data_IF_856419552380
#
_entry.id   IF_856419552380
#
_cell.length_a   1.000
_cell.length_b   1.000
_cell.length_c   1.000
_cell.angle_alpha   90.00
_cell.angle_beta   90.00
_cell.angle_gamma   90.00
#
_symmetry.space_group_name_H-M   'P 1'
#
loop_
_entity.id
_entity.type
_entity.pdbx_description
1 polymer ?
#
# COMPACT_ATOMS: atom_id res chain seq x y z
N UNK A 1 16.99 -2.53 -15.06
CA UNK A 1 16.00 -2.50 -16.15
C UNK A 1 14.78 -1.65 -15.56
N UNK A 2 14.34 -2.28 -14.67
CA UNK A 2 12.30 -2.01 -14.47
C UNK A 2 12.93 -0.77 -14.12
N UNK A 3 13.55 -0.02 -13.44
CA UNK A 3 13.35 1.32 -13.05
C UNK A 3 13.48 1.98 -14.14
N UNK A 4 14.67 1.73 -15.34
CA UNK A 4 15.16 2.64 -16.31
C UNK A 4 13.94 2.57 -17.44
N UNK A 5 13.33 1.38 -17.42
CA UNK A 5 11.81 1.60 -18.42
C UNK A 5 10.42 2.35 -17.79
N UNK A 6 10.84 2.52 -16.52
CA UNK A 6 9.49 3.97 -16.05
C UNK A 6 10.07 5.01 -16.24
N UNK A 7 11.35 5.29 -16.51
CA UNK A 7 11.85 6.94 -17.11
C UNK A 7 12.86 7.30 -15.74
N UNK A 8 12.91 6.27 -14.85
CA UNK A 8 14.20 6.72 -13.42
C UNK A 8 14.92 5.63 -13.24
N UNK A 9 15.99 6.65 -12.27
CA UNK A 9 17.41 6.21 -12.37
C UNK A 9 16.83 5.20 -10.96
N UNK A 10 18.40 4.50 -10.76
CA UNK A 10 18.42 3.89 -8.97
C UNK A 10 19.99 5.02 -8.91
N UNK A 11 19.83 5.74 -7.34
CA UNK A 11 20.81 6.35 -6.88
C UNK A 11 22.06 5.29 -6.06
N UNK A 12 21.06 4.52 -5.59
CA UNK A 12 22.11 3.16 -4.80
C UNK A 12 20.65 2.61 -3.83
N UNK A 13 21.91 1.86 -3.13
CA UNK A 13 21.24 0.42 -2.24
C UNK A 13 21.63 1.24 -0.63
N UNK A 14 21.00 0.76 0.00
CA UNK A 14 21.22 1.06 1.61
C UNK A 14 20.78 -0.12 2.42
N UNK A 15 21.36 -1.04 3.39
CA UNK A 15 21.30 -1.78 4.24
C UNK A 15 20.93 -0.97 5.56
N UNK A 16 19.46 -1.50 5.64
CA UNK A 16 18.67 -0.54 7.05
C UNK A 16 19.29 -0.98 8.29
N UNK A 17 19.75 -0.28 9.02
CA UNK A 17 20.82 -0.03 9.89
C UNK A 17 19.49 -1.08 11.32
N UNK A 18 19.62 -1.82 11.78
CA UNK A 18 18.94 -3.26 12.67
C UNK A 18 19.41 -3.60 14.00
N UNK A 19 19.25 -3.84 15.45
CA UNK A 19 19.62 -4.08 16.17
C UNK A 19 18.73 -5.33 16.31
N UNK A 20 19.76 -6.80 15.94
CA UNK A 20 18.96 -7.92 15.93
C UNK A 20 19.18 -8.46 17.61
N UNK A 21 19.81 -7.86 18.78
CA UNK A 21 20.05 -7.85 20.28
C UNK A 21 18.29 -8.35 20.52
N UNK A 22 17.57 -7.03 20.24
CA UNK A 22 16.20 -7.21 20.90
C UNK A 22 15.10 -8.35 19.84
N UNK A 23 15.34 -8.64 19.33
CA UNK A 23 14.32 -10.49 18.88
C UNK A 23 14.63 -11.13 19.66
N UNK A 24 13.79 -11.95 19.45
CA UNK A 24 13.99 -13.36 19.92
C UNK A 24 14.03 -14.38 19.50
N UNK A 25 14.80 -15.37 19.89
CA UNK A 25 15.19 -16.48 19.35
C UNK A 25 14.70 -16.84 17.94
N UNK A 26 13.32 -17.09 17.45
CA UNK A 26 12.41 -17.81 16.14
C UNK A 26 12.21 -16.27 15.15
N UNK A 27 12.01 -15.05 15.97
CA UNK A 27 12.24 -13.73 15.52
C UNK A 27 13.04 -13.43 14.63
N UNK A 28 14.76 -13.79 15.33
CA UNK A 28 15.67 -13.87 14.27
C UNK A 28 15.95 -14.20 12.94
N UNK A 29 16.03 -15.98 13.72
CA UNK A 29 15.79 -16.61 12.55
C UNK A 29 14.45 -16.63 11.41
N UNK A 30 14.00 -15.73 11.59
CA UNK A 30 12.79 -15.38 9.91
C UNK A 30 13.15 -13.77 9.68
N UNK A 31 13.80 -13.09 9.96
CA UNK A 31 13.79 -12.00 9.62
C UNK A 31 15.05 -11.74 8.71
N UNK A 32 14.11 -11.04 7.07
CA UNK A 32 14.34 -10.91 5.78
C UNK A 32 16.03 -10.01 6.27
N UNK A 33 16.77 -10.39 5.10
CA UNK A 33 17.64 -8.50 4.83
C UNK A 33 16.80 -8.21 4.45
N UNK A 34 17.29 -6.63 5.09
CA UNK A 34 16.85 -5.56 4.63
C UNK A 34 17.40 -3.99 4.25
N UNK A 35 16.61 -3.95 2.93
CA UNK A 35 17.92 -2.71 1.99
C UNK A 35 16.41 -2.19 1.65
N UNK A 36 17.19 -0.41 1.84
CA UNK A 36 16.47 0.26 0.69
C UNK A 36 17.06 0.93 -0.34
N UNK A 37 15.99 1.14 -1.44
CA UNK A 37 16.70 1.52 -2.85
C UNK A 37 16.30 3.36 -3.07
N UNK A 38 17.23 4.01 -3.42
CA UNK A 38 16.93 5.38 -3.46
C UNK A 38 17.01 5.52 -5.34
N UNK A 39 15.74 6.24 -5.50
CA UNK A 39 15.12 6.15 -6.99
C UNK A 39 14.83 7.42 -7.35
N UNK A 40 15.29 8.43 -8.44
CA UNK A 40 14.90 9.50 -8.56
C UNK A 40 13.94 9.28 -10.25
N UNK A 41 13.44 10.69 -10.55
CA UNK A 41 12.97 10.75 -11.51
C UNK A 41 13.98 11.00 -12.54
N UNK A 42 14.14 10.86 -13.60
CA UNK A 42 15.32 11.25 -14.77
C UNK A 42 14.41 12.49 -15.54
N UNK A 43 15.13 13.59 -15.90
CA UNK A 43 14.66 15.02 -15.91
C UNK A 43 14.41 16.03 -15.02
N UNK A 44 14.05 15.93 -14.04
CA UNK A 44 13.15 16.69 -12.93
C UNK A 44 14.20 17.91 -12.88
N UNK A 45 15.62 17.10 -12.32
CA UNK A 45 16.30 18.07 -12.50
C UNK A 45 17.22 19.19 -13.36
N UNK A 46 16.05 19.57 -14.53
CA UNK A 46 16.52 20.31 -15.23
C UNK A 46 15.05 21.49 -15.95
N UNK A 47 14.02 21.61 -15.45
CA UNK A 47 12.98 22.01 -15.28
C UNK A 47 12.66 22.66 -13.80
N UNK A 48 13.11 24.23 -14.56
CA UNK A 48 12.85 25.51 -13.34
C UNK A 48 11.74 25.21 -12.49
N UNK A 49 11.62 26.02 -11.56
CA UNK A 49 10.60 25.94 -10.57
C UNK A 49 9.87 27.08 -11.51
N UNK A 50 8.51 25.98 -11.68
CA UNK A 50 7.71 26.80 -12.49
C UNK A 50 6.32 26.48 -13.10
N UNK A 51 6.53 24.84 -13.82
CA UNK A 51 5.46 24.53 -13.94
C UNK A 51 5.32 23.46 -12.61
N UNK A 52 4.54 23.71 -12.05
CA UNK A 52 3.31 22.76 -11.22
C UNK A 52 2.41 21.90 -12.44
N UNK A 53 2.23 20.80 -13.13
CA UNK A 53 2.38 19.79 -13.70
C UNK A 53 2.09 19.34 -12.36
N UNK A 54 1.51 18.15 -12.02
CA UNK A 54 1.55 17.35 -10.70
C UNK A 54 2.46 15.98 -11.01
N UNK A 55 3.53 16.50 -11.06
CA UNK A 55 4.73 15.91 -10.99
C UNK A 55 4.99 14.74 -9.91
N UNK A 56 4.70 15.45 -9.04
CA UNK A 56 4.56 14.49 -7.63
C UNK A 56 3.38 13.30 -8.16
N UNK A 57 2.32 13.43 -8.54
CA UNK A 57 1.99 11.97 -8.29
C UNK A 57 2.36 11.34 -9.65
N UNK A 58 2.59 12.15 -10.89
CA UNK A 58 3.17 11.07 -11.95
C UNK A 58 4.51 10.37 -10.95
N UNK A 59 5.21 10.83 -10.28
CA UNK A 59 6.30 9.97 -9.78
C UNK A 59 5.53 9.14 -8.93
N UNK A 60 4.66 9.10 -8.02
CA UNK A 60 4.10 7.52 -7.22
C UNK A 60 3.62 6.72 -8.26
N UNK A 61 2.85 7.25 -9.83
CA UNK A 61 2.01 6.41 -10.78
C UNK A 61 3.57 5.37 -11.04
N UNK A 62 4.53 6.06 -11.51
CA UNK A 62 6.21 5.32 -11.85
C UNK A 62 6.23 4.50 -10.84
N UNK A 63 6.55 4.96 -9.83
CA UNK A 63 7.10 4.11 -8.25
C UNK A 63 5.98 2.73 -7.98
N UNK A 64 4.86 2.98 -8.21
CA UNK A 64 3.70 1.99 -8.27
C UNK A 64 3.73 0.85 -8.94
N UNK A 65 4.03 1.35 -10.48
CA UNK A 65 4.47 0.43 -11.71
C UNK A 65 5.78 -0.27 -11.30
N UNK A 66 6.81 0.56 -10.82
CA UNK A 66 7.70 0.23 -10.61
C UNK A 66 8.01 -1.05 -9.86
N UNK A 67 7.15 -0.97 -9.04
CA UNK A 67 6.93 -1.96 -7.60
C UNK A 67 6.59 -3.16 -8.16
N UNK A 68 4.92 -2.62 -8.69
CA UNK A 68 4.06 -4.03 -9.19
C UNK A 68 5.27 -4.88 -9.70
N UNK A 69 6.06 -4.05 -11.09
CA UNK A 69 7.22 -5.28 -12.19
C UNK A 69 7.87 -5.62 -11.45
N UNK A 70 8.50 -4.84 -10.11
CA UNK A 70 9.34 -5.56 -9.38
C UNK A 70 8.63 -7.30 -8.62
N UNK A 71 7.60 -7.15 -8.18
CA UNK A 71 7.12 -8.32 -7.77
C UNK A 71 6.72 -9.30 -8.77
N UNK A 72 6.15 -8.86 -9.86
CA UNK A 72 6.09 -9.85 -10.93
C UNK A 72 7.14 -10.32 -10.87
N UNK A 73 8.17 -9.97 -11.40
CA UNK A 73 9.63 -10.61 -12.12
C UNK A 73 10.43 -11.17 -10.34
N UNK A 74 9.89 -10.88 -9.35
CA UNK A 74 10.55 -11.76 -7.92
C UNK A 74 9.65 -13.42 -7.85
N UNK A 75 8.16 -13.03 -8.32
CA UNK A 75 7.21 -14.35 -8.09
C UNK A 75 7.82 -15.68 -9.43
N UNK A 76 8.24 -15.35 -10.11
CA UNK A 76 9.04 -15.95 -11.30
C UNK A 76 9.99 -16.52 -10.83
N UNK A 77 11.13 -15.65 -10.19
CA UNK A 77 12.15 -16.42 -9.25
C UNK A 77 11.98 -17.45 -7.96
N UNK A 78 11.84 -18.48 -8.30
CA UNK A 78 12.16 -19.70 -7.44
C UNK A 78 12.48 -19.75 -5.89
N UNK A 79 12.02 -19.94 -4.72
CA UNK A 79 12.54 -19.49 -4.00
C UNK A 79 12.56 -18.45 -3.15
N UNK A 80 12.60 -17.08 -3.92
CA UNK A 80 12.53 -15.18 -3.67
C UNK A 80 11.25 -15.48 -2.54
N UNK A 81 11.84 -15.18 -1.43
CA UNK A 81 11.06 -14.56 -0.67
C UNK A 81 11.22 -13.14 -0.01
N UNK A 82 11.38 -12.43 -1.29
CA UNK A 82 11.50 -10.74 -1.08
C UNK A 82 10.18 -10.18 -1.35
N UNK A 83 10.06 -9.14 -0.38
CA UNK A 83 8.68 -8.65 -0.40
C UNK A 83 8.68 -6.66 -0.07
N UNK A 84 8.22 -5.67 -1.27
CA UNK A 84 8.68 -4.44 -1.02
C UNK A 84 7.36 -4.20 0.17
N UNK A 85 7.83 -3.29 1.26
CA UNK A 85 6.92 -2.75 2.24
C UNK A 85 6.25 -1.24 2.14
N UNK A 86 7.12 -0.71 1.33
CA UNK A 86 6.34 0.54 0.54
C UNK A 86 8.15 0.67 -0.41
N UNK A 87 6.91 1.29 -1.68
CA UNK A 87 7.69 2.30 -2.70
C UNK A 87 7.40 3.54 -3.28
N UNK A 88 7.79 4.77 -2.95
CA UNK A 88 7.18 5.82 -2.65
C UNK A 88 8.14 6.81 -2.12
N UNK A 89 7.70 8.02 -3.04
CA UNK A 89 8.69 9.23 -2.50
C UNK A 89 7.88 10.20 -1.74
N UNK A 90 6.55 9.72 -0.84
CA UNK A 90 5.82 10.37 0.22
C UNK A 90 6.05 9.32 1.28
N UNK A 91 5.56 8.04 1.29
CA UNK A 91 5.85 7.32 2.93
C UNK A 91 7.00 6.10 2.39
N UNK A 92 6.72 5.77 3.73
CA UNK A 92 7.71 5.10 4.31
C UNK A 92 7.44 3.77 5.16
N UNK A 93 7.46 2.71 5.01
CA UNK A 93 6.83 1.91 6.32
C UNK A 93 8.00 1.04 6.83
N UNK A 94 8.39 1.15 8.09
CA UNK A 94 9.16 0.36 9.18
C UNK A 94 7.77 -0.64 9.58
N UNK A 95 8.12 -2.32 9.65
CA UNK A 95 7.37 -2.84 10.39
C UNK A 95 8.25 -4.42 10.23
N UNK A 96 7.25 -5.16 11.18
CA UNK A 96 7.83 -6.63 11.52
C UNK A 96 7.70 -7.25 12.42
N UNK A 97 7.90 -8.45 12.69
CA UNK A 97 7.52 -9.00 14.03
C UNK A 97 8.28 -8.77 15.22
N UNK A 98 7.58 -7.40 15.40
CA UNK A 98 8.09 -7.03 16.84
C UNK A 98 7.07 -6.48 17.61
N UNK A 99 7.07 -6.58 18.72
CA UNK A 99 6.13 -5.88 20.19
C UNK A 99 6.32 -4.33 19.73
N UNK A 100 5.59 -3.69 20.47
CA UNK A 100 5.19 -2.31 20.04
C UNK A 100 6.72 -1.50 20.65
N UNK A 101 6.66 -1.97 21.82
CA UNK A 101 8.21 -1.35 22.30
C UNK A 101 9.69 -1.17 21.99
N UNK A 102 9.62 -2.69 20.94
CA UNK A 102 10.82 -2.96 20.48
C UNK A 102 11.11 -2.20 18.73
N UNK A 103 9.72 -1.30 18.42
CA UNK A 103 10.06 -0.89 16.53
C UNK A 103 11.10 -0.08 17.05
N UNK A 104 11.27 0.96 17.57
CA UNK A 104 11.93 1.53 17.46
C UNK A 104 13.30 1.62 18.21
N UNK A 105 13.64 0.38 19.31
CA UNK A 105 15.34 -0.22 19.71
C UNK A 105 15.51 -1.17 18.31
N UNK A 106 14.57 -1.82 17.36
CA UNK A 106 14.88 -2.45 16.22
C UNK A 106 15.90 -1.88 15.30
N UNK A 107 15.16 -0.40 14.84
CA UNK A 107 14.98 0.24 13.32
C UNK A 107 15.93 1.34 14.15
N UNK A 108 17.39 1.63 14.24
CA UNK A 108 18.46 2.86 14.30
C UNK A 108 17.45 4.00 13.92
N UNK A 109 17.02 3.68 12.46
CA UNK A 109 16.82 4.97 11.71
C UNK A 109 15.69 5.79 12.54
N UNK A 110 14.68 5.02 13.44
CA UNK A 110 13.81 5.81 14.12
C UNK A 110 13.86 6.45 15.16
N UNK A 111 15.47 6.54 15.78
CA UNK A 111 16.09 6.97 17.07
C UNK A 111 16.86 8.69 16.45
N UNK A 112 16.75 8.76 15.37
CA UNK A 112 17.45 9.31 14.68
C UNK A 112 17.24 10.90 14.51
N UNK A 113 17.50 11.91 14.96
CA UNK A 113 17.05 13.72 14.68
C UNK A 113 16.06 13.82 13.29
N UNK A 114 16.91 13.29 12.42
CA UNK A 114 16.97 13.72 11.09
C UNK A 114 15.29 12.67 10.24
N UNK A 115 14.97 11.78 11.13
CA UNK A 115 13.79 11.14 10.92
C UNK A 115 12.49 12.19 11.36
N UNK A 116 11.88 12.85 10.52
CA UNK A 116 10.82 13.84 11.02
C UNK A 116 9.62 13.65 9.87
N UNK A 117 8.27 13.42 10.67
CA UNK A 117 7.41 13.36 9.62
C UNK A 117 6.28 13.84 10.42
N UNK A 118 5.55 14.63 9.31
CA UNK A 118 4.03 15.15 9.25
C UNK A 118 2.90 14.39 9.77
N UNK A 119 2.65 13.19 9.63
CA UNK A 119 2.38 12.32 10.10
C UNK A 119 2.61 10.96 10.24
N UNK A 120 2.61 9.89 11.20
CA UNK A 120 2.71 8.91 11.73
C UNK A 120 1.52 7.87 11.78
N UNK A 121 1.60 7.08 11.37
CA UNK A 121 0.45 5.24 11.26
C UNK A 121 1.01 4.44 11.97
N UNK A 122 0.77 3.69 12.68
CA UNK A 122 1.06 2.86 14.22
C UNK A 122 0.10 1.66 14.24
N UNK A 123 0.24 0.84 13.69
CA UNK A 123 -0.60 -1.00 14.14
C UNK A 123 0.21 -1.96 14.76
N UNK A 124 -0.67 -2.38 15.43
CA UNK A 124 -0.10 -3.66 16.37
C UNK A 124 -1.36 -4.69 16.14
N UNK A 125 -0.61 -5.56 15.79
CA UNK A 125 -1.47 -6.78 15.41
C UNK A 125 -1.43 -7.92 16.31
N UNK A 126 -2.39 -8.14 16.62
CA UNK A 126 -2.57 -9.70 17.10
C UNK A 126 -3.32 -10.70 16.22
N UNK A 127 -2.61 -11.87 16.26
CA UNK A 127 -2.40 -13.14 15.38
C UNK A 127 -2.77 -14.06 15.94
N UNK A 128 -4.04 -14.93 15.14
CA UNK A 128 -4.19 -16.24 15.64
C UNK A 128 -2.91 -17.49 15.44
N UNK A 129 -2.46 -17.13 14.35
CA UNK A 129 -1.39 -17.90 13.51
C UNK A 129 -0.40 -17.90 14.67
N UNK A 130 0.59 -19.06 14.91
CA UNK A 130 1.67 -19.19 15.59
C UNK A 130 3.21 -18.86 14.54
N UNK A 131 3.13 -19.51 13.68
CA UNK A 131 3.94 -19.09 11.83
C UNK A 131 4.37 -17.52 12.16
N UNK A 132 5.53 -16.92 12.47
CA UNK A 132 5.47 -15.37 12.86
C UNK A 132 6.04 -15.25 10.61
N UNK A 133 5.17 -14.35 10.39
CA UNK A 133 5.81 -13.90 9.19
C UNK A 133 5.88 -12.11 9.13
N UNK A 134 6.86 -11.52 8.66
CA UNK A 134 7.51 -10.34 8.48
C UNK A 134 6.89 -9.49 7.76
N UNK A 135 6.55 -10.49 6.48
CA UNK A 135 5.31 -9.36 5.37
C UNK A 135 3.90 -9.16 5.84
N UNK A 136 3.50 -9.71 6.77
CA UNK A 136 1.88 -9.88 7.17
C UNK A 136 1.76 -8.71 8.29
N UNK A 137 3.42 -8.33 8.65
CA UNK A 137 2.78 -7.41 10.03
C UNK A 137 2.38 -6.08 9.24
N UNK A 138 1.78 -5.37 9.57
CA UNK A 138 1.04 -3.96 9.00
C UNK A 138 1.87 -2.67 9.65
N UNK A 139 1.96 -1.48 9.42
CA UNK A 139 1.21 -1.03 8.51
C UNK A 139 1.15 -1.99 6.74
N UNK A 140 0.28 -1.85 5.78
CA UNK A 140 0.39 -1.42 4.55
C UNK A 140 0.63 -0.20 4.03
N UNK A 141 0.91 -0.15 2.25
CA UNK A 141 1.04 0.54 2.03
C UNK A 141 0.48 1.99 2.06
N UNK A 142 -1.28 1.77 2.12
CA UNK A 142 -1.94 2.87 2.38
C UNK A 142 -2.65 2.52 3.83
N UNK A 143 -2.53 1.53 4.24
CA UNK A 143 -3.88 1.16 5.19
C UNK A 143 -3.24 0.40 6.43
N UNK A 144 -3.85 0.78 7.76
CA UNK A 144 -4.00 -0.12 9.06
C UNK A 144 -5.58 -0.73 9.01
N UNK A 145 -5.49 -1.65 9.24
CA UNK A 145 -6.39 -2.40 9.48
C UNK A 145 -7.16 -3.65 10.76
N UNK A 146 -7.81 -3.11 11.80
CA UNK A 146 -8.15 -4.05 12.80
C UNK A 146 -9.20 -4.32 12.71
N UNK A 147 -9.22 -5.59 12.31
CA UNK A 147 -10.39 -6.42 12.02
C UNK A 147 -10.32 -7.84 10.97
N UNK A 148 -11.74 -8.15 9.72
CA UNK A 148 -11.43 -8.83 9.11
C UNK A 148 -12.43 -8.81 8.34
N UNK A 149 -12.39 -8.80 6.46
CA UNK A 149 -12.77 -8.79 5.58
C UNK A 149 -13.96 -10.08 5.18
N UNK A 150 -15.24 -10.02 5.98
CA UNK A 150 -15.69 -11.03 5.95
C UNK A 150 -16.39 -11.81 4.45
N UNK A 151 -16.08 -10.67 3.68
CA UNK A 151 -16.71 -10.64 1.87
C UNK A 151 -15.62 -10.88 0.93
N UNK A 152 -14.43 -11.25 1.61
CA UNK A 152 -13.19 -11.15 0.80
C UNK A 152 -13.04 -12.05 -0.83
N UNK A 153 -13.17 -13.21 -0.81
CA UNK A 153 -13.59 -14.49 -1.72
C UNK A 153 -14.40 -14.03 -2.52
N UNK A 154 -15.25 -13.07 -2.49
CA UNK A 154 -16.48 -12.31 -3.46
C UNK A 154 -15.58 -11.03 -3.86
N UNK A 155 -14.77 -10.83 -3.29
CA UNK A 155 -13.86 -9.24 -3.44
C UNK A 155 -13.09 -9.41 -4.45
N UNK A 156 -12.21 -10.33 -4.31
CA UNK A 156 -11.19 -10.83 -4.74
C UNK A 156 -11.90 -11.64 -6.34
N UNK A 157 -13.29 -12.00 -6.58
CA UNK A 157 -13.81 -12.63 -7.53
C UNK A 157 -14.05 -11.26 -8.56
N UNK A 158 -14.42 -10.71 -8.09
CA UNK A 158 -15.25 -9.13 -8.68
C UNK A 158 -14.17 -8.48 -9.06
N UNK A 159 -13.39 -7.81 -8.28
CA UNK A 159 -11.77 -7.48 -8.86
C UNK A 159 -11.02 -8.49 -10.11
N UNK A 160 -10.92 -9.80 -10.06
CA UNK A 160 -10.39 -10.41 -11.00
C UNK A 160 -11.15 -10.15 -12.32
N UNK A 161 -12.65 -10.38 -12.39
CA UNK A 161 -13.36 -9.65 -13.77
C UNK A 161 -13.41 -8.55 -14.10
N UNK A 162 -13.09 -7.40 -13.05
CA UNK A 162 -13.21 -6.03 -13.46
C UNK A 162 -11.86 -5.62 -14.44
N UNK A 163 -10.98 -6.37 -13.55
CA UNK A 163 -9.24 -6.69 -14.31
C UNK A 163 -8.90 -7.01 -15.85
N UNK A 164 -10.11 -7.60 -16.16
CA UNK A 164 -10.45 -7.85 -17.76
C UNK A 164 -11.08 -6.55 -18.40
N UNK A 165 -12.06 -5.78 -17.95
CA UNK A 165 -12.22 -4.64 -18.53
C UNK A 165 -12.01 -3.45 -17.89
N UNK A 166 -11.10 -3.28 -16.77
CA UNK A 166 -10.78 -1.72 -16.23
C UNK A 166 -9.70 -1.10 -17.05
N UNK A 167 -10.20 0.30 -17.44
CA UNK A 167 -9.54 1.10 -17.76
C UNK A 167 -8.81 2.41 -17.13
N UNK A 168 -7.81 3.19 -17.17
CA UNK A 168 -7.56 4.57 -16.81
C UNK A 168 -6.46 4.75 -17.58
N UNK A 169 -6.80 6.42 -17.99
CA UNK A 169 -5.45 7.38 -19.04
C UNK A 169 -4.48 7.30 -18.07
N UNK A 170 -4.68 7.34 -16.72
CA UNK A 170 -3.55 7.58 -15.89
C UNK A 170 -2.55 7.31 -15.30
N UNK A 171 -2.50 5.42 -16.24
CA UNK A 171 -1.66 4.59 -16.51
C UNK A 171 -1.00 4.83 -17.69
N UNK A 172 -1.42 5.14 -18.67
CA UNK A 172 -0.78 5.02 -20.03
C UNK A 172 -0.27 4.25 -20.62
N UNK A 173 -1.16 3.03 -20.91
CA UNK A 173 -1.30 1.67 -21.32
C UNK A 173 -0.07 0.54 -20.09
N UNK A 174 -0.04 1.02 -19.32
CA UNK A 174 1.36 0.03 -18.19
C UNK A 174 0.07 -0.54 -17.13
N UNK A 175 -1.32 -0.50 -17.58
CA UNK A 175 -2.37 -1.34 -16.50
C UNK A 175 -2.21 -2.72 -16.51
N UNK A 176 -1.84 -3.60 -17.47
CA UNK A 176 -1.45 -4.81 -17.24
C UNK A 176 0.35 -5.10 -16.53
N UNK A 177 0.69 -4.25 -16.32
CA UNK A 177 1.94 -4.78 -15.44
C UNK A 177 1.45 -4.31 -13.33
N UNK A 178 -0.06 -4.10 -13.59
CA UNK A 178 -0.40 -4.30 -12.51
C UNK A 178 -1.28 -5.18 -11.78
N UNK A 179 -1.16 -6.06 -12.82
CA UNK A 179 -2.25 -7.18 -12.79
C UNK A 179 -1.54 -8.39 -12.19
N UNK A 180 -2.08 -9.26 -11.77
CA UNK A 180 -3.04 -9.56 -11.22
C UNK A 180 -3.26 -8.19 -9.60
N UNK A 181 -4.30 -7.34 -9.42
CA UNK A 181 -4.15 -6.28 -8.48
C UNK A 181 -3.89 -7.15 -6.92
N UNK A 182 -5.01 -7.71 -7.22
CA UNK A 182 -5.11 -8.72 -5.53
C UNK A 182 -4.12 -9.90 -6.10
N UNK A 183 -2.77 -10.04 -5.55
CA UNK A 183 -1.93 -11.39 -5.04
C UNK A 183 -2.80 -12.58 -4.80
N UNK A 184 -2.29 -13.63 -5.12
CA UNK A 184 -2.65 -15.12 -4.80
C UNK A 184 -2.16 -14.91 -2.77
N UNK A 185 -2.41 -16.16 -1.90
CA UNK A 185 -2.31 -15.69 -0.73
C UNK A 185 -1.86 -14.69 0.11
N UNK A 186 -2.64 -13.31 0.27
CA UNK A 186 -2.78 -12.20 0.46
C UNK A 186 -3.39 -12.47 1.57
N UNK A 187 -2.98 -11.76 2.67
CA UNK A 187 -4.14 -11.07 3.95
C UNK A 187 -5.41 -10.45 2.98
N UNK A 188 -6.68 -10.39 4.00
CA UNK A 188 -7.40 -9.76 3.37
C UNK A 188 -7.28 -8.04 3.69
N UNK A 189 -6.46 -7.38 4.36
CA UNK A 189 -6.27 -6.45 4.64
C UNK A 189 -4.88 -6.13 3.41
N UNK A 190 -3.80 -7.09 3.26
CA UNK A 190 -3.33 -6.42 1.99
C UNK A 190 -4.16 -6.35 0.59
N UNK A 191 -5.05 -7.15 0.69
CA UNK A 191 -5.83 -7.46 -0.50
C UNK A 191 -6.69 -5.67 -0.88
N UNK A 192 -7.42 -5.35 0.26
CA UNK A 192 -8.00 -3.98 0.53
C UNK A 192 -6.86 -2.87 0.47
N UNK A 193 -5.65 -3.30 0.75
CA UNK A 193 -4.69 -1.87 0.47
C UNK A 193 -4.20 -1.91 -1.07
N UNK A 194 -3.99 -2.82 -1.64
CA UNK A 194 -4.36 -2.89 -2.95
C UNK A 194 -5.52 -2.64 -3.71
N UNK A 195 -6.34 -2.50 -3.97
CA UNK A 195 -7.72 -2.15 -4.29
C UNK A 195 -7.68 -0.75 -3.80
N UNK A 196 -7.53 -0.23 -2.62
CA UNK A 196 -7.22 1.05 -2.54
C UNK A 196 -6.37 2.06 -3.03
N UNK A 197 -4.89 1.63 -3.02
CA UNK A 197 -3.93 2.43 -3.99
C UNK A 197 -4.22 2.23 -5.20
N UNK A 198 -4.67 0.79 -6.01
CA UNK A 198 -4.72 1.29 -7.54
C UNK A 198 -6.08 2.55 -7.57
N UNK A 199 -7.34 2.65 -6.94
CA UNK A 199 -8.35 3.42 -6.88
C UNK A 199 -7.54 4.58 -7.06
N UNK A 200 -7.21 4.76 -5.68
CA UNK A 200 -6.52 6.14 -5.25
C UNK A 200 -5.50 6.79 -6.43
N UNK A 201 -4.27 5.68 -7.11
CA UNK A 201 -3.50 6.19 -8.08
C UNK A 201 -4.00 6.58 -9.59
N UNK A 202 -5.12 5.39 -9.65
CA UNK A 202 -6.22 5.92 -10.87
C UNK A 202 -7.14 7.10 -10.86
N UNK A 203 -6.57 7.99 -10.09
CA UNK A 203 -7.19 9.65 -9.45
C UNK A 203 -8.29 9.29 -8.87
N UNK A 204 -9.13 8.54 -8.26
CA UNK A 204 -10.21 8.94 -7.25
C UNK A 204 -9.33 9.45 -5.88
N UNK A 205 -10.02 10.60 -5.34
CA UNK A 205 -9.69 10.77 -3.82
C UNK A 205 -9.90 9.76 -3.13
N UNK A 206 -8.48 9.77 -1.79
CA UNK A 206 -8.49 8.95 -0.89
C UNK A 206 -9.84 8.11 -0.07
N UNK A 207 -10.47 9.59 0.31
CA UNK A 207 -11.48 9.40 1.39
C UNK A 207 -12.77 8.50 0.19
N UNK A 208 -12.86 8.53 -1.08
CA UNK A 208 -13.93 8.67 -2.08
C UNK A 208 -13.22 6.98 -2.32
N UNK A 209 -12.27 6.70 -2.78
CA UNK A 209 -12.06 5.81 -2.94
C UNK A 209 -12.30 4.38 -1.62
N UNK A 210 -11.96 4.85 -0.77
CA UNK A 210 -12.19 4.43 0.35
C UNK A 210 -13.67 3.81 1.12
N UNK A 211 -14.36 5.53 0.96
CA UNK A 211 -16.18 5.52 0.80
C UNK A 211 -16.92 4.57 -0.30
N UNK A 212 -15.89 3.57 -1.34
CA UNK A 212 -16.61 2.85 -2.09
C UNK A 212 -16.12 1.39 -1.67
N UNK A 213 -15.05 1.09 -1.45
CA UNK A 213 -14.83 -0.47 -0.60
C UNK A 213 -15.31 -0.65 0.72
N UNK A 214 -15.41 0.68 1.44
CA UNK A 214 -16.38 0.57 2.79
C UNK A 214 -17.32 1.36 3.03
N UNK A 215 -18.23 1.33 2.38
CA UNK A 215 -19.36 2.50 2.33
C UNK A 215 -20.50 2.51 3.70
N UNK A 216 -21.06 3.27 3.95
CA UNK A 216 -21.85 3.44 5.29
C UNK A 216 -22.68 3.08 5.11
N UNK A 217 -23.58 1.97 5.95
CA UNK A 217 -25.13 1.38 6.09
C UNK A 217 -26.02 2.40 5.28
N UNK A 218 -26.15 2.80 3.98
CA UNK A 218 -26.82 4.12 3.27
C UNK A 218 -28.50 3.58 3.24
N UNK A 219 -28.51 2.18 2.87
CA UNK A 219 -29.94 1.87 2.49
C UNK A 219 -30.93 1.80 3.86
N UNK A 220 -32.29 2.53 3.76
CA UNK A 220 -33.03 2.32 4.50
C UNK A 220 -32.42 3.78 5.98
N UNK A 221 -31.69 4.65 5.38
CA UNK A 221 -31.05 5.40 6.32
C UNK A 221 -31.84 6.75 6.40
N UNK A 222 -32.57 7.23 7.24
CA UNK A 222 -33.94 7.96 7.93
C UNK A 222 -33.69 9.18 7.48
N UNK A 223 -31.88 9.46 8.03
CA UNK A 223 -31.26 11.46 8.16
C UNK A 223 -30.53 11.07 7.12
N UNK A 224 -30.32 10.48 6.49
CA UNK A 224 -28.69 10.85 5.22
C UNK A 224 -29.36 11.69 3.90
N UNK A 225 -28.17 12.84 3.93
CA UNK A 225 -28.91 13.71 2.67
C UNK A 225 -28.89 12.97 1.06
N UNK A 226 -30.08 13.37 0.62
CA UNK A 226 -29.68 12.95 -0.69
C UNK A 226 -28.86 12.68 -1.51
N UNK A 227 -28.14 13.58 -1.40
CA UNK A 227 -26.67 13.30 -2.13
C UNK A 227 -25.70 12.81 -1.88
N UNK A 228 -25.79 11.85 -0.22
CA UNK A 228 -24.78 11.34 0.15
C UNK A 228 -25.23 10.03 -0.27
N UNK A 229 -26.89 10.11 -0.28
CA UNK A 229 -27.10 8.31 -0.51
C UNK A 229 -27.12 7.91 -1.61
N UNK A 230 -27.16 8.88 -3.19
CA UNK A 230 -26.99 9.08 -4.29
C UNK A 230 -25.62 8.74 -5.10
N UNK A 231 -24.81 9.30 -3.79
CA UNK A 231 -23.01 8.71 -4.01
C UNK A 231 -23.15 7.46 -3.80
N UNK A 232 -23.47 7.06 -2.65
CA UNK A 232 -23.92 5.33 -2.27
C UNK A 232 -23.94 4.21 -3.12
N UNK A 233 -25.27 4.92 -3.42
CA UNK A 233 -26.21 3.70 -4.89
C UNK A 233 -25.96 4.30 -6.11
N UNK A 234 -24.77 5.12 -6.27
CA UNK A 234 -24.06 5.29 -7.69
C UNK A 234 -23.23 4.16 -7.39
N UNK A 235 -22.20 4.35 -6.40
CA UNK A 235 -21.02 3.46 -6.00
C UNK A 235 -21.53 1.76 -6.06
N UNK A 236 -22.71 1.66 -5.28
CA UNK A 236 -22.97 0.44 -5.42
C UNK A 236 -22.87 -0.38 -7.00
N UNK A 237 -23.47 0.01 -7.65
CA UNK A 237 -23.13 -0.57 -9.19
C UNK A 237 -21.77 -0.60 -9.86
N UNK A 238 -21.03 -0.15 -8.77
CA UNK A 238 -19.89 0.37 -8.99
C UNK A 238 -18.77 -1.22 -8.50
N UNK A 239 -19.08 -1.24 -7.39
CA UNK A 239 -18.11 -2.06 -5.99
C UNK A 239 -18.92 -2.09 -4.92
N UNK A 240 -18.65 -3.66 -5.10
CA UNK A 240 -19.26 -4.59 -3.69
C UNK A 240 -18.68 -4.25 -2.72
N UNK A 241 -19.29 -4.23 -1.43
CA UNK A 241 -18.40 -3.97 -0.24
C UNK A 241 -17.51 -4.79 0.14
N UNK A 242 -16.49 -4.07 0.49
CA UNK A 242 -15.23 -5.03 1.15
C UNK A 242 -15.99 -5.02 2.94
N UNK A 243 -16.55 -5.33 3.12
CA UNK A 243 -17.87 -5.71 4.58
C UNK A 243 -17.07 -6.96 5.30
N UNK A 244 -17.47 -6.97 6.55
CA UNK A 244 -16.89 -7.22 7.58
C UNK A 244 -15.91 -6.26 8.69
N UNK A 245 -15.96 -6.65 10.31
CA UNK A 245 -15.53 -5.87 11.19
C UNK A 245 -14.32 -5.05 10.58
N UNK A 246 -14.67 -3.89 10.64
CA UNK A 246 -13.44 -3.01 10.25
C UNK A 246 -13.08 -1.35 10.85
N UNK A 247 -12.13 -1.46 11.59
CA UNK A 247 -11.42 -0.03 11.94
C UNK A 247 -10.35 -0.07 11.30
N UNK A 248 -10.76 1.38 10.34
CA UNK A 248 -9.35 1.13 8.85
C UNK A 248 -8.82 2.37 9.38
N UNK A 249 -7.43 2.72 9.57
CA UNK A 249 -6.94 4.10 9.40
C UNK A 249 -5.94 4.04 7.76
N UNK A 250 -5.65 5.04 7.42
CA UNK A 250 -5.57 5.08 6.13
C UNK A 250 -4.72 6.51 5.38
N UNK A 251 -3.87 6.57 4.40
CA UNK A 251 -3.09 8.15 4.03
C UNK A 251 -2.61 7.60 2.83
N UNK A 252 -2.15 8.35 1.91
CA UNK A 252 -1.44 8.78 0.35
C UNK A 252 -0.31 9.20 0.83
N UNK A 253 -0.12 9.67 1.87
CA UNK A 253 1.46 11.06 2.30
C UNK A 253 0.65 12.34 2.16
N UNK A 254 -0.33 13.02 1.69
CA UNK A 254 -0.88 13.98 1.91
C UNK A 254 -1.87 14.02 2.74
N UNK A 255 -3.31 12.93 3.04
CA UNK A 255 -4.18 13.29 3.91
C UNK A 255 -4.00 12.09 4.72
N UNK A 256 -4.71 11.89 6.04
CA UNK A 256 -5.24 10.61 6.75
C UNK A 256 -6.27 10.90 7.21
N UNK A 257 -7.08 9.74 7.17
CA UNK A 257 -8.04 9.20 7.61
C UNK A 257 -7.99 7.93 8.18
N UNK A 258 -9.57 7.64 9.33
CA UNK A 258 -9.77 6.85 10.16
C UNK A 258 -11.33 6.27 9.69
#
# INVERSE_FOLDING_TARGET
AVVAAEGCSVLGWRDVPVDDSVLSGPTRRGRPAMRQIFVAQVGVGQMGVGREVDTSSSFEISLYVIRRRIEAALREVQGSDCYVASFSSRTVVYKGMLRPDQLVQFYADLRESDVVSAIAMVHSRFSTNTFPSWRLAHPYRFLCHNGEINTLRGNLSWMRVREAIMFSSRFGGRLAALLPVCGENQSDSASLDNALELLTLAGRPLAHAMAMLIPEAWEGHATMSPERRAFYEYHASLMEPWDGPAAVAFTDGRQIAA
#
